data_IF_357507385688
#
_entry.id   IF_357507385688
#
_cell.length_a   1.000
_cell.length_b   1.000
_cell.length_c   1.000
_cell.angle_alpha   90.00
_cell.angle_beta   90.00
_cell.angle_gamma   90.00
#
_symmetry.space_group_name_H-M   'P 1'
#
loop_
_entity.id
_entity.type
_entity.pdbx_description
1 polymer ?
#
# COMPACT_ATOMS: atom_id res chain seq x y z
N UNK A 1 22.86 -7.25 17.26
CA UNK A 1 22.36 -8.31 17.47
C UNK A 1 21.12 -8.23 17.96
N UNK A 2 19.83 -8.58 18.00
CA UNK A 2 18.42 -8.15 18.30
C UNK A 2 18.31 -8.95 20.08
N UNK A 3 17.48 -8.59 20.43
CA UNK A 3 16.87 -9.48 21.63
C UNK A 3 16.67 -10.39 21.94
N UNK A 4 15.62 -11.09 20.43
CA UNK A 4 15.27 -12.65 20.10
C UNK A 4 16.77 -13.38 20.12
N UNK A 5 17.50 -13.03 19.45
CA UNK A 5 18.70 -13.64 19.23
C UNK A 5 19.50 -13.81 20.43
N UNK A 6 19.69 -13.06 21.16
CA UNK A 6 20.54 -13.09 22.92
C UNK A 6 19.67 -14.27 23.68
N UNK A 7 18.16 -14.21 23.13
CA UNK A 7 17.26 -15.02 24.07
C UNK A 7 17.27 -16.23 23.47
N UNK A 8 17.56 -16.69 22.47
CA UNK A 8 17.45 -18.10 21.92
C UNK A 8 19.23 -18.70 21.61
N UNK A 9 20.29 -17.69 22.01
CA UNK A 9 21.66 -18.05 22.05
C UNK A 9 21.74 -18.41 23.41
N UNK A 10 21.32 -17.87 24.14
CA UNK A 10 20.85 -18.40 25.42
C UNK A 10 20.11 -19.16 26.14
N UNK A 11 19.27 -20.15 25.25
CA UNK A 11 18.26 -21.45 25.07
C UNK A 11 18.90 -22.45 24.63
N UNK A 12 17.91 -23.53 24.97
CA UNK A 12 18.08 -24.73 24.44
C UNK A 12 18.31 -24.82 22.71
N UNK A 13 17.59 -23.92 22.50
CA UNK A 13 17.43 -24.12 21.00
C UNK A 13 18.70 -23.57 19.72
N UNK A 14 19.62 -22.77 21.03
CA UNK A 14 21.15 -22.74 20.04
C UNK A 14 21.64 -23.98 19.56
N UNK A 15 21.64 -25.22 20.32
CA UNK A 15 22.30 -26.13 20.24
C UNK A 15 21.52 -27.77 20.10
N UNK A 16 19.90 -26.91 19.73
CA UNK A 16 18.86 -28.58 19.54
C UNK A 16 19.30 -28.83 18.11
N UNK A 17 18.49 -30.12 18.10
CA UNK A 17 18.36 -31.00 17.04
C UNK A 17 17.72 -30.38 16.11
N UNK A 18 18.25 -30.98 14.74
CA UNK A 18 17.30 -30.49 13.33
C UNK A 18 15.56 -30.67 13.50
N UNK A 19 15.45 -31.71 14.13
CA UNK A 19 13.91 -32.22 14.24
C UNK A 19 13.33 -31.00 15.24
N UNK A 20 13.80 -30.62 16.49
CA UNK A 20 13.54 -29.34 16.85
C UNK A 20 13.10 -28.33 15.96
N UNK A 21 14.37 -27.73 16.15
CA UNK A 21 14.56 -26.46 15.39
C UNK A 21 13.22 -26.37 13.96
N UNK A 22 13.41 -27.38 13.06
CA UNK A 22 11.87 -27.66 12.07
C UNK A 22 10.45 -27.65 12.92
N UNK A 23 10.27 -28.03 13.70
CA UNK A 23 9.44 -27.69 14.62
C UNK A 23 9.01 -26.89 14.60
N UNK A 24 9.73 -25.85 15.63
CA UNK A 24 9.88 -24.66 16.10
C UNK A 24 9.05 -23.75 15.18
N UNK A 25 10.12 -23.82 13.75
CA UNK A 25 9.74 -22.97 12.36
C UNK A 25 8.47 -23.40 11.82
N UNK A 26 7.61 -24.67 11.66
CA UNK A 26 6.51 -24.79 11.48
C UNK A 26 5.66 -24.15 12.48
N UNK A 27 6.06 -24.55 13.74
CA UNK A 27 4.62 -23.74 14.91
C UNK A 27 4.55 -22.19 14.51
N UNK A 28 5.99 -21.58 14.78
CA UNK A 28 5.77 -19.56 14.70
C UNK A 28 5.05 -19.54 13.47
N UNK A 29 5.02 -19.91 11.79
CA UNK A 29 4.50 -20.16 10.73
C UNK A 29 2.51 -20.37 11.09
N UNK A 30 2.94 -21.38 11.10
CA UNK A 30 1.47 -21.39 11.93
C UNK A 30 0.71 -20.49 12.62
N UNK A 31 1.18 -20.42 14.32
CA UNK A 31 0.71 -19.21 14.36
C UNK A 31 0.64 -17.65 13.84
N UNK A 32 1.73 -17.06 13.01
CA UNK A 32 1.91 -15.97 11.77
C UNK A 32 0.31 -16.23 11.40
N UNK A 33 0.11 -17.18 10.27
CA UNK A 33 -0.56 -17.44 9.70
C UNK A 33 -2.21 -17.37 10.06
N UNK A 34 -2.11 -18.45 11.37
CA UNK A 34 -3.49 -18.89 12.03
C UNK A 34 -3.64 -17.71 13.24
N UNK A 35 -2.85 -17.62 13.95
CA UNK A 35 -3.28 -17.00 15.70
C UNK A 35 -3.20 -16.08 15.91
N UNK A 36 -2.18 -15.27 14.73
CA UNK A 36 -2.25 -14.17 15.66
C UNK A 36 -3.15 -12.84 15.67
N UNK A 37 -3.42 -12.74 16.85
CA UNK A 37 -4.69 -11.76 16.88
C UNK A 37 -4.42 -10.53 16.80
N UNK A 38 -3.29 -9.94 16.91
CA UNK A 38 -2.38 -8.60 16.83
C UNK A 38 -1.24 -8.41 16.36
N UNK A 39 -0.97 -6.94 15.67
CA UNK A 39 -0.13 -6.68 15.26
C UNK A 39 1.38 -6.83 15.85
N UNK A 40 0.95 -6.40 17.48
CA UNK A 40 2.27 -6.80 18.40
C UNK A 40 2.68 -8.67 18.51
N UNK A 41 1.65 -9.64 18.17
CA UNK A 41 2.06 -10.57 18.63
C UNK A 41 2.60 -11.10 16.81
N UNK A 42 2.34 -11.09 15.58
CA UNK A 42 2.63 -10.73 14.50
C UNK A 42 4.04 -10.42 14.54
N UNK A 43 4.39 -9.06 15.27
CA UNK A 43 6.00 -8.85 15.46
C UNK A 43 6.51 -10.11 16.44
N UNK A 44 6.41 -10.28 17.40
CA UNK A 44 7.09 -11.21 18.31
C UNK A 44 7.45 -12.42 17.30
N UNK A 45 6.46 -12.69 16.54
CA UNK A 45 6.40 -13.82 15.88
C UNK A 45 7.74 -14.13 14.55
N UNK A 46 7.29 -13.05 14.04
CA UNK A 46 8.25 -12.93 13.15
C UNK A 46 10.02 -12.45 13.92
N UNK A 47 9.99 -11.56 15.00
CA UNK A 47 11.35 -11.33 15.64
C UNK A 47 12.25 -12.92 16.26
N UNK A 48 10.92 -14.16 16.10
CA UNK A 48 11.66 -15.07 16.74
C UNK A 48 11.74 -15.93 15.28
N UNK A 49 10.95 -16.11 14.27
CA UNK A 49 11.76 -16.67 12.80
C UNK A 49 13.35 -15.99 12.96
N UNK A 50 12.78 -14.54 12.05
CA UNK A 50 13.91 -14.02 11.77
C UNK A 50 15.42 -14.19 12.58
N UNK A 51 15.01 -14.63 14.16
CA UNK A 51 16.03 -14.86 14.77
C UNK A 51 16.25 -16.39 14.60
N UNK A 52 15.88 -17.16 14.20
CA UNK A 52 15.84 -18.19 14.09
C UNK A 52 16.75 -18.66 12.81
N UNK A 53 16.55 -18.19 11.88
CA UNK A 53 17.13 -17.78 10.46
C UNK A 53 18.49 -17.32 10.65
N UNK A 54 18.82 -16.48 11.88
CA UNK A 54 19.94 -16.20 11.61
C UNK A 54 20.90 -16.99 12.38
N UNK A 55 20.29 -17.98 13.25
CA UNK A 55 20.77 -19.07 14.33
C UNK A 55 21.41 -20.33 13.21
N UNK A 56 20.07 -20.82 12.68
CA UNK A 56 20.03 -22.13 12.05
C UNK A 56 19.39 -21.86 10.67
N UNK A 57 20.46 -21.10 9.63
CA UNK A 57 19.89 -20.28 8.44
C UNK A 57 19.45 -21.43 7.29
N UNK A 58 20.41 -23.03 7.36
CA UNK A 58 20.23 -23.67 6.43
C UNK A 58 19.17 -24.86 6.64
N UNK A 59 19.02 -25.17 7.72
CA UNK A 59 17.07 -25.90 8.84
C UNK A 59 15.92 -24.76 8.64
N UNK A 60 16.24 -23.60 8.31
CA UNK A 60 15.31 -22.58 8.58
C UNK A 60 14.57 -22.54 6.86
N UNK A 61 15.64 -22.24 5.62
CA UNK A 61 15.43 -22.17 4.41
C UNK A 61 14.60 -23.86 4.23
N UNK A 62 15.15 -24.73 4.60
CA UNK A 62 14.61 -26.14 4.24
C UNK A 62 13.25 -26.57 4.44
N UNK A 63 12.73 -25.60 5.41
CA UNK A 63 12.03 -25.76 6.25
C UNK A 63 10.94 -25.02 5.53
N UNK A 64 11.26 -24.01 5.10
CA UNK A 64 10.35 -22.85 4.34
C UNK A 64 9.91 -23.88 2.88
N UNK A 65 10.60 -24.11 2.44
CA UNK A 65 10.84 -25.02 0.99
C UNK A 65 9.80 -26.25 1.15
N UNK A 66 10.03 -26.53 2.11
CA UNK A 66 9.22 -28.16 2.41
C UNK A 66 8.33 -27.93 3.12
N UNK A 67 7.60 -26.73 3.82
CA UNK A 67 6.40 -26.44 4.48
C UNK A 67 5.30 -25.42 4.14
N UNK A 68 6.18 -24.36 3.51
CA UNK A 68 5.10 -22.99 3.58
C UNK A 68 4.39 -23.48 2.24
N UNK A 69 3.87 -23.68 1.69
CA UNK A 69 3.02 -23.97 0.30
C UNK A 69 1.70 -24.61 0.72
N UNK A 70 2.22 -26.30 1.62
CA UNK A 70 1.46 -26.71 2.48
C UNK A 70 0.58 -26.06 3.31
N UNK A 71 1.20 -25.27 4.36
CA UNK A 71 0.51 -24.48 5.28
C UNK A 71 -0.62 -23.14 4.52
N UNK A 72 -0.22 -22.85 3.86
CA UNK A 72 -1.02 -22.01 2.92
C UNK A 72 -2.13 -22.76 2.49
N UNK A 73 -2.05 -23.94 1.63
CA UNK A 73 -2.80 -24.47 0.93
C UNK A 73 -4.12 -24.93 2.26
N UNK A 74 -4.07 -24.96 3.55
CA UNK A 74 -4.34 -25.28 4.67
C UNK A 74 -5.72 -23.88 5.23
N UNK A 75 -5.33 -22.65 4.70
CA UNK A 75 -6.36 -21.55 4.84
C UNK A 75 -7.32 -21.93 4.02
N UNK A 76 -8.81 -21.25 4.36
CA UNK A 76 -10.00 -21.08 4.33
C UNK A 76 -9.97 -19.95 3.34
N UNK A 77 -10.72 -19.62 1.93
CA UNK A 77 -10.02 -18.24 1.40
C UNK A 77 -10.54 -17.21 2.18
N UNK A 78 -11.40 -17.00 3.05
CA UNK A 78 -11.55 -15.96 3.76
C UNK A 78 -10.63 -16.01 4.75
N UNK A 79 -9.30 -16.50 5.49
CA UNK A 79 -8.23 -16.42 5.85
C UNK A 79 -6.94 -16.26 4.88
N UNK A 80 -7.18 -16.10 3.34
CA UNK A 80 -6.04 -15.95 2.75
C UNK A 80 -5.43 -14.95 2.26
N UNK A 81 -5.73 -14.11 2.83
CA UNK A 81 -5.22 -12.47 3.42
C UNK A 81 -4.19 -12.42 4.52
N UNK A 82 -4.14 -13.64 5.33
CA UNK A 82 -3.57 -13.69 6.15
C UNK A 82 -1.74 -13.89 5.76
N UNK A 83 -1.90 -14.50 4.76
CA UNK A 83 -0.54 -14.55 3.96
C UNK A 83 0.06 -13.88 3.81
N UNK A 84 -0.31 -12.29 3.62
CA UNK A 84 0.45 -11.02 3.05
C UNK A 84 1.40 -10.96 4.75
N UNK A 85 0.79 -10.97 5.94
CA UNK A 85 1.66 -10.81 6.91
C UNK A 85 2.89 -11.80 6.95
N UNK A 86 3.06 -13.10 6.10
CA UNK A 86 4.21 -13.89 6.11
C UNK A 86 5.00 -13.01 4.98
N UNK A 87 4.65 -12.97 3.64
CA UNK A 87 5.34 -12.20 2.38
C UNK A 87 5.82 -11.18 2.79
N UNK A 88 5.36 -10.13 3.83
CA UNK A 88 5.57 -9.20 4.01
C UNK A 88 7.05 -8.81 5.25
N UNK A 89 7.12 -10.26 5.84
CA UNK A 89 7.92 -10.45 6.42
C UNK A 89 9.30 -11.15 6.46
N UNK A 90 8.91 -11.87 5.31
CA UNK A 90 9.56 -13.15 5.18
C UNK A 90 10.53 -13.14 3.49
N UNK A 91 11.07 -12.07 2.87
CA UNK A 91 10.94 -11.44 1.92
C UNK A 91 11.30 -12.49 0.66
N UNK A 92 11.85 -13.63 0.79
CA UNK A 92 11.90 -14.90 0.17
C UNK A 92 11.19 -15.27 0.05
N UNK A 93 10.02 -15.29 0.47
CA UNK A 93 9.07 -16.71 0.70
C UNK A 93 8.46 -16.65 -0.23
N UNK A 94 8.11 -16.14 -1.26
CA UNK A 94 7.28 -15.78 -2.81
C UNK A 94 8.09 -16.98 -3.63
N UNK A 95 9.88 -17.02 -3.36
CA UNK A 95 9.98 -18.17 -4.37
C UNK A 95 9.90 -19.28 -3.61
N UNK A 96 9.27 -19.92 -2.43
CA UNK A 96 9.06 -21.26 -1.83
C UNK A 96 7.81 -21.78 -2.11
N UNK A 97 7.08 -20.99 -3.03
CA UNK A 97 5.45 -21.28 -2.79
C UNK A 97 5.79 -22.08 -4.40
N UNK A 98 5.06 -22.87 -4.35
CA UNK A 98 4.42 -23.47 -5.42
C UNK A 98 3.62 -23.03 -6.42
N UNK A 99 3.73 -23.18 -7.61
CA UNK A 99 2.85 -22.53 -8.45
C UNK A 99 1.06 -22.35 -8.41
N UNK A 100 0.63 -23.63 -8.10
CA UNK A 100 -0.46 -23.08 -7.75
C UNK A 100 -1.25 -22.71 -6.39
N UNK A 101 0.02 -22.58 -5.52
CA UNK A 101 -0.34 -21.85 -4.40
C UNK A 101 -0.25 -19.85 -4.59
N UNK A 102 1.16 -19.87 -5.71
CA UNK A 102 0.64 -18.61 -6.11
C UNK A 102 -0.44 -17.95 -6.64
N UNK A 103 -0.43 -18.89 -8.04
CA UNK A 103 -1.77 -18.61 -9.09
C UNK A 103 -3.43 -17.85 -7.64
N UNK A 104 -3.13 -19.04 -6.80
CA UNK A 104 -4.08 -18.82 -5.71
C UNK A 104 -4.64 -17.29 -5.26
N UNK A 105 -3.34 -16.85 -5.23
CA UNK A 105 -2.63 -15.78 -4.61
C UNK A 105 -2.99 -14.53 -5.15
N UNK A 106 -2.52 -14.76 -6.33
CA UNK A 106 -2.76 -13.96 -7.74
C UNK A 106 -4.24 -13.40 -7.92
N UNK A 107 -5.18 -14.65 -8.11
CA UNK A 107 -6.71 -14.94 -8.41
C UNK A 107 -7.11 -13.87 -7.30
N UNK A 108 -6.79 -13.94 -5.47
CA UNK A 108 -7.49 -13.53 -4.82
C UNK A 108 -7.09 -12.02 -4.35
N UNK A 109 -5.97 -12.03 -5.11
CA UNK A 109 -5.63 -10.29 -5.08
C UNK A 109 -6.56 -9.83 -6.08
N UNK A 110 -6.16 -10.38 -7.40
CA UNK A 110 -6.70 -10.08 -8.35
C UNK A 110 -8.59 -9.33 -8.06
N UNK A 111 -9.25 -10.11 -6.72
CA UNK A 111 -10.15 -10.10 -6.11
C UNK A 111 -10.42 -9.50 -5.42
N UNK A 112 -9.28 -9.33 -4.93
CA UNK A 112 -9.23 -8.38 -3.09
C UNK A 112 -10.45 -8.09 -2.65
N UNK A 113 -11.39 -7.98 -1.56
CA UNK A 113 -12.70 -7.45 -0.75
C UNK A 113 -12.17 -6.15 -0.50
N UNK A 114 -13.14 -5.15 -0.63
CA UNK A 114 -13.07 -3.66 -0.52
C UNK A 114 -12.44 -3.89 0.75
N UNK A 115 -13.07 -3.65 1.85
CA UNK A 115 -12.83 -4.28 3.12
C UNK A 115 -11.25 -3.88 3.48
N UNK A 116 -10.48 -4.82 2.37
CA UNK A 116 -8.68 -4.96 2.50
C UNK A 116 -7.83 -4.26 1.40
N UNK A 117 -8.86 -3.14 0.83
CA UNK A 117 -7.76 -2.51 -0.23
C UNK A 117 -7.02 -1.55 0.96
N UNK A 118 -6.53 -1.40 2.01
CA UNK A 118 -5.38 -0.55 2.43
C UNK A 118 -4.48 -2.01 2.41
N UNK A 119 -4.37 -2.90 1.86
CA UNK A 119 -3.32 -4.09 1.96
C UNK A 119 -2.78 -3.33 0.46
N UNK A 120 -3.22 -3.20 -0.47
CA UNK A 120 -2.40 -2.55 -1.82
C UNK A 120 -1.30 -1.96 -1.37
N UNK A 121 -1.35 -1.08 -0.29
CA UNK A 121 0.07 -0.37 0.23
C UNK A 121 1.24 -1.49 -0.16
N UNK A 122 1.07 -2.49 0.43
CA UNK A 122 1.82 -3.87 0.82
C UNK A 122 2.16 -4.40 -1.51
N UNK A 123 0.68 -4.67 -1.81
CA UNK A 123 0.60 -5.56 -2.58
C UNK A 123 1.26 -4.99 -3.93
N UNK A 124 1.24 -3.79 -3.52
CA UNK A 124 1.44 -3.43 -5.23
C UNK A 124 3.20 -3.13 -5.04
N UNK A 125 4.10 -3.18 -3.79
CA UNK A 125 5.39 -3.28 -4.05
C UNK A 125 5.64 -4.65 -4.05
N UNK A 126 5.03 -5.41 -4.06
CA UNK A 126 5.47 -6.86 -3.98
C UNK A 126 5.72 -7.43 -5.17
N UNK A 127 7.02 -7.93 -5.87
CA UNK A 127 7.25 -8.12 -7.00
C UNK A 127 6.31 -9.54 -7.80
N UNK A 128 5.79 -10.55 -6.37
CA UNK A 128 5.17 -11.63 -7.63
C UNK A 128 3.28 -11.21 -7.32
N UNK A 129 3.05 -9.92 -6.56
CA UNK A 129 1.23 -9.98 -6.23
C UNK A 129 1.27 -8.60 -6.91
N UNK A 130 2.11 -8.13 -7.51
CA UNK A 130 2.00 -6.31 -8.22
C UNK A 130 1.22 -6.61 -9.13
N UNK A 131 1.17 -7.71 -10.21
CA UNK A 131 0.45 -7.06 -11.45
C UNK A 131 -1.18 -7.68 -10.92
N UNK A 132 -1.76 -8.32 -10.48
CA UNK A 132 -2.56 -8.84 -9.81
C UNK A 132 -3.24 -7.82 -9.00
N UNK A 133 -2.30 -7.22 -8.37
CA UNK A 133 -2.93 -5.64 -7.34
C UNK A 133 -3.09 -4.55 -8.44
N UNK A 134 -2.31 -4.39 -9.42
CA UNK A 134 -2.11 -3.36 -10.02
C UNK A 134 -4.03 -3.57 -10.80
N UNK A 135 -4.54 -5.43 -11.26
CA UNK A 135 -5.84 -5.47 -12.00
C UNK A 135 -6.95 -4.61 -10.84
N UNK A 136 -6.82 -5.17 -9.54
CA UNK A 136 -8.03 -5.11 -8.84
C UNK A 136 -7.70 -3.47 -8.67
N UNK A 137 -6.62 -2.70 -8.12
CA UNK A 137 -6.69 -0.94 -8.90
C UNK A 137 -7.59 -0.60 -9.62
N UNK A 138 -6.97 -1.46 -10.78
CA UNK A 138 -8.11 -0.04 -11.75
C UNK A 138 -9.40 -0.83 -12.09
N UNK A 139 -10.26 -1.57 -11.19
CA UNK A 139 -11.40 -1.99 -10.84
C UNK A 139 -11.89 -1.03 -9.70
N UNK A 140 -11.04 -0.62 -8.89
CA UNK A 140 -11.95 0.17 -8.03
C UNK A 140 -12.57 1.75 -8.18
N UNK A 141 -13.55 1.52 -7.69
CA UNK A 141 -14.32 2.73 -7.66
C UNK A 141 -14.22 3.89 -6.68
N UNK A 142 -14.65 5.30 -6.70
CA UNK A 142 -14.70 6.46 -6.12
C UNK A 142 -14.79 6.20 -4.96
N UNK A 143 -16.39 5.26 -4.26
CA UNK A 143 -16.57 4.78 -3.08
C UNK A 143 -15.75 3.99 -2.30
N UNK A 144 -15.15 2.33 -3.23
CA UNK A 144 -14.00 2.08 -2.44
C UNK A 144 -12.58 2.64 -2.05
N UNK A 145 -12.21 3.52 -2.76
CA UNK A 145 -10.79 4.45 -3.02
C UNK A 145 -10.79 5.22 -1.66
N UNK A 146 -12.19 5.73 -1.16
CA UNK A 146 -12.52 6.77 -0.05
C UNK A 146 -12.57 6.00 1.34
N UNK A 147 -12.94 4.79 1.11
CA UNK A 147 -12.66 3.76 2.61
C UNK A 147 -11.62 3.65 2.92
N UNK A 148 -10.73 3.23 2.91
CA UNK A 148 -9.39 2.75 3.14
C UNK A 148 -8.50 4.06 3.62
N UNK A 149 -7.28 3.80 4.38
CA UNK A 149 -6.51 5.46 4.43
C UNK A 149 -5.53 4.53 4.67
N UNK A 150 -4.42 5.04 3.52
CA UNK A 150 -3.03 4.94 3.67
C UNK A 150 -2.60 5.44 4.11
N UNK A 151 -1.63 5.58 4.94
CA UNK A 151 -0.37 5.65 5.75
C UNK A 151 0.56 6.38 4.92
N UNK A 152 0.78 5.85 3.80
CA UNK A 152 1.71 6.08 2.76
C UNK A 152 1.09 6.01 1.18
N UNK A 153 0.57 6.76 0.99
CA UNK A 153 -0.10 6.79 -0.46
C UNK A 153 0.99 5.90 -1.75
N UNK A 154 1.10 4.56 -2.37
CA UNK A 154 1.09 4.42 -2.96
C UNK A 154 1.09 5.12 -4.37
N UNK A 155 2.35 5.22 -5.01
CA UNK A 155 2.32 5.92 -6.41
C UNK A 155 1.02 5.48 -7.58
N UNK A 156 0.71 4.21 -7.85
CA UNK A 156 -0.58 4.08 -8.26
C UNK A 156 -1.66 4.40 -7.81
N UNK A 157 -1.61 4.03 -6.57
CA UNK A 157 -3.34 4.09 -5.81
C UNK A 157 -3.49 5.79 -6.18
N UNK A 158 -2.25 6.81 -6.30
CA UNK A 158 -2.52 8.35 -6.03
C UNK A 158 -2.79 8.19 -7.63
N UNK A 159 -2.30 7.55 -8.59
CA UNK A 159 -2.44 7.87 -9.93
C UNK A 159 -4.50 7.54 -10.25
N UNK A 160 -4.49 6.54 -10.10
CA UNK A 160 -5.99 5.74 -9.68
C UNK A 160 -6.73 6.97 -8.99
N UNK A 161 -6.68 7.63 -8.16
CA UNK A 161 -7.20 8.72 -7.13
C UNK A 161 -7.35 9.61 -8.15
N UNK A 162 -6.38 10.03 -9.18
CA UNK A 162 -6.16 11.46 -9.98
C UNK A 162 -7.18 11.34 -11.02
N UNK A 163 -6.74 9.82 -11.67
CA UNK A 163 -7.72 9.53 -13.11
C UNK A 163 -9.69 9.39 -12.27
N UNK A 164 -9.48 9.07 -11.38
CA UNK A 164 -11.34 8.65 -11.08
C UNK A 164 -11.30 10.39 -10.53
N UNK A 165 -10.86 11.78 -10.29
CA UNK A 165 -11.00 13.22 -10.25
C UNK A 165 -11.26 13.15 -11.39
N UNK A 166 -10.56 13.54 -12.59
CA UNK A 166 -10.28 13.88 -13.42
C UNK A 166 -11.43 13.41 -15.03
N UNK A 167 -12.29 12.22 -14.58
CA UNK A 167 -12.91 11.60 -15.20
C UNK A 167 -14.51 11.93 -14.73
N UNK A 168 -14.85 13.36 -13.91
CA UNK A 168 -15.39 13.55 -13.09
C UNK A 168 -16.98 13.94 -14.37
N UNK A 169 -17.93 13.63 -14.23
CA UNK A 169 -18.70 13.06 -15.24
C UNK A 169 -20.42 14.36 -14.74
N UNK A 170 -20.00 14.25 -13.64
CA UNK A 170 -21.14 15.46 -13.06
C UNK A 170 -20.66 16.41 -11.91
N UNK A 171 -21.42 17.14 -10.93
CA UNK A 171 -21.34 18.01 -10.41
C UNK A 171 -21.40 17.34 -9.17
N UNK A 172 -22.13 16.21 -9.50
CA UNK A 172 -22.12 15.52 -7.69
C UNK A 172 -20.67 14.65 -7.62
N UNK A 173 -20.10 13.70 -8.32
CA UNK A 173 -19.04 13.58 -8.49
C UNK A 173 -17.64 14.31 -8.21
N UNK A 174 -17.91 15.42 -8.72
CA UNK A 174 -16.41 16.35 -9.14
C UNK A 174 -16.89 16.83 -7.34
N UNK A 175 -18.14 16.87 -6.52
CA UNK A 175 -17.71 18.17 -5.15
C UNK A 175 -17.85 16.37 -4.31
N UNK A 176 -18.32 15.45 -4.53
CA UNK A 176 -17.92 13.82 -3.12
C UNK A 176 -16.94 13.79 -3.29
N UNK A 177 -16.31 13.67 -4.20
CA UNK A 177 -14.84 12.93 -4.73
C UNK A 177 -13.80 14.14 -3.85
N UNK A 178 -13.40 15.37 -3.79
CA UNK A 178 -12.55 16.17 -3.52
C UNK A 178 -12.49 16.07 -2.56
N UNK A 179 -12.69 15.64 -1.49
CA UNK A 179 -12.65 15.45 -0.38
C UNK A 179 -11.53 14.03 -0.07
N UNK A 180 -11.53 13.37 -1.12
CA UNK A 180 -10.46 12.07 -0.88
C UNK A 180 -9.68 12.80 -1.80
N UNK A 181 -9.66 13.45 -2.31
CA UNK A 181 -8.22 14.08 -3.55
C UNK A 181 -7.53 15.14 -3.01
N UNK A 182 -8.26 15.77 -2.20
CA UNK A 182 -7.69 16.81 -1.26
C UNK A 182 -7.33 16.24 0.35
N UNK A 183 -7.48 14.87 0.48
CA UNK A 183 -7.05 13.89 1.54
C UNK A 183 -5.56 13.48 1.46
N UNK A 184 -4.98 13.25 0.65
CA UNK A 184 -3.99 12.99 -0.41
C UNK A 184 -3.07 14.35 -1.17
N UNK A 185 -3.49 15.05 -1.06
CA UNK A 185 -3.04 16.37 -1.80
C UNK A 185 -1.40 16.12 -1.34
N UNK A 186 -1.61 15.92 0.09
CA UNK A 186 0.45 16.19 0.20
C UNK A 186 0.98 14.68 -0.34
N UNK A 187 0.75 14.18 -0.63
CA UNK A 187 1.69 12.75 -0.94
C UNK A 187 1.55 12.53 -2.64
N UNK A 188 0.75 13.42 -2.97
CA UNK A 188 1.03 13.17 -4.96
C UNK A 188 2.12 13.87 -5.38
N UNK A 189 2.87 13.17 -6.42
CA UNK A 189 3.68 13.29 -7.36
C UNK A 189 3.63 15.16 -7.86
N UNK A 190 4.37 15.81 -8.59
CA UNK A 190 4.52 17.23 -9.19
C UNK A 190 3.61 16.71 -10.23
N UNK A 191 3.78 15.21 -10.68
CA UNK A 191 2.68 15.23 -12.56
C UNK A 191 1.11 15.20 -11.76
N UNK A 192 0.95 14.37 -10.47
CA UNK A 192 -0.07 14.22 -10.22
C UNK A 192 -1.13 15.48 -9.66
N UNK A 193 -0.10 16.41 -9.12
CA UNK A 193 -0.49 17.73 -8.99
C UNK A 193 -1.14 18.60 -10.58
N UNK A 194 -0.03 18.36 -11.18
CA UNK A 194 -0.49 18.78 -12.28
C UNK A 194 -1.50 18.35 -12.96
N UNK A 195 -1.81 17.00 -13.39
CA UNK A 195 -2.99 16.70 -13.76
C UNK A 195 -4.41 17.25 -13.08
N UNK A 196 -4.10 17.06 -11.36
CA UNK A 196 -5.38 17.04 -11.01
C UNK A 196 -5.58 18.89 -11.39
N UNK A 197 -4.75 20.22 -11.22
CA UNK A 197 -5.24 21.41 -11.74
C UNK A 197 -5.21 21.51 -12.97
N UNK A 198 -4.91 20.78 -14.01
CA UNK A 198 -5.41 21.09 -15.48
C UNK A 198 -6.58 20.89 -15.43
N UNK A 199 -7.27 19.24 -15.00
CA UNK A 199 -8.64 19.10 -14.86
C UNK A 199 -9.32 19.88 -13.94
N UNK A 200 -8.76 20.86 -13.15
CA UNK A 200 -9.81 22.12 -12.59
C UNK A 200 -10.41 22.93 -13.53
N UNK A 201 -9.17 23.30 -15.27
CA UNK A 201 -9.84 24.01 -15.46
C UNK A 201 -10.26 23.67 -16.89
N UNK A 202 -10.14 22.27 -17.52
CA UNK A 202 -10.26 21.40 -18.65
C UNK A 202 -11.77 20.57 -18.35
N UNK A 203 -11.87 20.26 -17.31
CA UNK A 203 -13.02 19.75 -17.21
C UNK A 203 -14.55 20.63 -16.52
N UNK A 204 -15.39 20.78 -17.20
CA UNK A 204 -16.59 21.36 -16.72
C UNK A 204 -17.43 21.25 -15.71
N UNK A 205 -17.47 20.36 -15.31
CA UNK A 205 -18.31 19.69 -13.87
C UNK A 205 -17.14 20.05 -12.74
N UNK A 206 -15.61 19.91 -12.54
CA UNK A 206 -14.61 20.10 -11.93
C UNK A 206 -14.70 21.17 -11.81
N UNK A 207 -14.82 22.12 -13.17
CA UNK A 207 -14.47 23.72 -13.09
C UNK A 207 -15.37 24.66 -12.51
N UNK A 208 -16.66 24.23 -12.34
CA UNK A 208 -17.75 24.88 -12.02
C UNK A 208 -18.05 24.10 -10.58
N UNK A 209 -17.72 23.19 -9.98
CA UNK A 209 -17.82 22.67 -8.75
C UNK A 209 -17.66 24.00 -7.45
N UNK A 210 -18.35 23.41 -6.44
CA UNK A 210 -17.92 24.29 -5.50
C UNK A 210 -16.93 24.25 -4.28
N UNK A 211 -16.23 23.24 -5.11
CA UNK A 211 -14.89 22.63 -4.06
C UNK A 211 -13.70 22.77 -4.79
N UNK A 212 -14.03 23.56 -6.21
CA UNK A 212 -12.83 23.57 -6.84
C UNK A 212 -11.40 24.41 -6.51
N UNK A 213 -12.08 25.37 -5.47
CA UNK A 213 -10.98 26.08 -4.90
C UNK A 213 -10.17 25.55 -4.16
N UNK A 214 -11.18 24.71 -3.22
CA UNK A 214 -10.33 23.90 -2.20
C UNK A 214 -9.30 23.02 -2.88
N UNK A 215 -9.84 22.24 -3.89
CA UNK A 215 -8.63 21.35 -4.55
C UNK A 215 -7.60 22.22 -4.88
N UNK A 216 -7.30 23.00 -6.01
CA UNK A 216 -6.66 23.79 -6.11
C UNK A 216 -5.81 24.70 -5.06
N UNK A 217 -6.39 24.94 -3.61
CA UNK A 217 -5.77 25.45 -2.75
C UNK A 217 -4.99 23.95 -1.50
N UNK A 218 -5.61 23.15 -1.88
CA UNK A 218 -4.73 22.29 -1.23
C UNK A 218 -3.83 21.44 -1.73
N UNK A 219 -3.40 21.34 -3.52
CA UNK A 219 -2.64 20.94 -4.00
C UNK A 219 -1.41 22.35 -4.23
N UNK A 220 -1.68 23.70 -4.01
CA UNK A 220 -0.70 24.32 -4.15
C UNK A 220 -0.03 24.30 -2.83
N UNK A 221 -0.24 23.33 -1.53
CA UNK A 221 0.51 23.30 -0.39
C UNK A 221 1.21 22.01 -0.57
N UNK A 222 1.25 21.15 -1.59
CA UNK A 222 1.83 20.16 -1.70
C UNK A 222 3.93 20.83 -1.84
N UNK A 223 4.33 19.79 -1.40
CA UNK A 223 5.81 20.52 -1.08
C UNK A 223 6.82 20.06 -2.40
N UNK A 224 6.23 19.53 -3.62
CA UNK A 224 6.59 19.19 -4.70
C UNK A 224 6.17 20.22 -6.02
N UNK A 225 5.88 21.25 -5.64
CA UNK A 225 5.39 21.84 -6.29
C UNK A 225 5.66 23.87 -5.63
N UNK A 226 5.93 24.46 -7.01
CA UNK A 226 5.97 25.57 -6.04
C UNK A 226 4.48 26.91 -6.51
N UNK A 227 4.64 27.98 -5.71
CA UNK A 227 3.59 28.73 -6.16
C UNK A 227 3.46 29.19 -7.42
N UNK A 228 4.37 29.13 -8.48
CA UNK A 228 4.87 29.48 -9.67
C UNK A 228 4.49 28.92 -10.80
N UNK A 229 4.81 27.48 -10.12
CA UNK A 229 4.29 26.57 -10.94
C UNK A 229 2.63 26.23 -11.06
N UNK A 230 1.96 25.74 -9.77
CA UNK A 230 0.75 26.18 -10.34
C UNK A 230 -0.07 27.33 -10.84
N UNK A 231 0.44 28.25 -10.77
CA UNK A 231 0.07 30.02 -11.58
C UNK A 231 0.23 29.47 -13.02
N UNK A 232 1.34 29.23 -13.15
CA UNK A 232 1.83 29.09 -14.79
C UNK A 232 0.40 27.77 -14.88
N UNK A 233 -0.14 26.63 -14.33
CA UNK A 233 -0.76 25.79 -14.66
C UNK A 233 -2.38 26.12 -14.99
N UNK A 234 -2.44 26.92 -14.13
CA UNK A 234 -3.55 27.78 -14.01
C UNK A 234 -4.12 28.74 -14.92
N UNK A 235 -3.11 29.55 -14.94
CA UNK A 235 -3.39 30.38 -16.63
C UNK A 235 -2.98 29.53 -17.99
N UNK A 236 -2.49 28.69 -17.77
CA UNK A 236 -2.53 26.95 -19.10
C UNK A 236 -4.04 27.38 -19.28
N UNK A 237 -5.00 27.14 -18.57
CA UNK A 237 -6.37 26.62 -18.26
C UNK A 237 -7.11 27.42 -17.98
N UNK A 238 -7.00 29.05 -18.23
CA UNK A 238 -7.65 29.94 -17.75
C UNK A 238 -8.51 29.88 -16.60
N UNK A 239 -7.71 29.82 -15.45
CA UNK A 239 -8.46 29.97 -14.07
C UNK A 239 -7.41 31.07 -13.28
N UNK A 240 -7.43 31.79 -14.04
CA UNK A 240 -6.60 33.04 -13.28
C UNK A 240 -6.77 33.44 -11.91
N UNK A 241 -8.27 33.36 -11.84
CA UNK A 241 -8.78 34.29 -10.49
C UNK A 241 -8.27 33.25 -9.05
N UNK A 242 -7.36 31.86 -9.51
CA UNK A 242 -7.22 31.68 -8.37
C UNK A 242 -5.88 31.81 -8.67
N UNK A 243 -5.09 32.05 -9.32
CA UNK A 243 -3.42 32.92 -9.10
C UNK A 243 -3.51 34.08 -7.77
N UNK A 244 -1.94 33.99 -7.09
CA UNK A 244 -1.61 34.44 -6.51
C UNK A 244 -1.58 35.94 -7.03
N UNK A 245 -1.96 36.85 -6.05
CA UNK A 245 -1.53 38.48 -6.86
C UNK A 245 0.27 38.21 -6.44
N UNK A 246 0.30 39.10 -7.74
CA UNK A 246 2.06 39.20 -7.68
C UNK A 246 2.34 40.22 -6.53
N UNK A 247 3.27 39.23 -5.90
CA UNK A 247 3.77 40.09 -4.36
C UNK A 247 4.74 41.74 -4.77
N UNK A 248 3.98 42.45 -5.42
CA UNK A 248 4.94 43.82 -5.53
C UNK A 248 5.74 43.83 -4.39
N UNK A 249 6.94 43.83 -4.11
CA UNK A 249 7.48 44.36 -2.77
C UNK A 249 7.63 45.89 -2.71
N UNK A 250 6.69 45.96 -2.07
CA UNK A 250 6.87 47.80 -1.32
C UNK A 250 8.08 47.46 -0.90
N UNK A 251 9.03 48.08 -1.75
CA UNK A 251 10.52 48.45 -1.10
C UNK A 251 10.26 49.61 -0.58
N UNK A 252 10.47 49.57 1.05
CA UNK A 252 10.60 50.78 2.09
C UNK A 252 12.08 51.30 1.67
#
# INVERSE_FOLDING_TARGET
MSKAVTALNSSSLFKARESLIKNFVVVLLKKLLKEASDYKEGMRISSALNAVEQIHKDIYTDTLKSKLTNLIKTLSDENLDRTFLVLQRLTDSWEYLELDVKQKLEAYVENLPKEKLDELNFLLSHTGLSPSANKRLQKTTRVEIDEPLFFDLPIPVGDRIVELFVDSESFYQANSFSSTVTRYASDFTKEQVEKVIRACGDNYEIRNSFEVGKVINAMRKNKQVTDADVDAWLIDVDLKQYTKPDMVEEDG
#
